data_IF_344656359681
#
_entry.id   IF_344656359681
#
_cell.length_a   1.000
_cell.length_b   1.000
_cell.length_c   1.000
_cell.angle_alpha   90.00
_cell.angle_beta   90.00
_cell.angle_gamma   90.00
#
_symmetry.space_group_name_H-M   'P 1'
#
loop_
_entity.id
_entity.type
_entity.pdbx_description
1 polymer ?
#
# COMPACT_ATOMS: atom_id res chain seq x y z
N UNK A 1 25.37 20.18 -14.48
CA UNK A 1 24.24 21.31 -14.42
C UNK A 1 23.27 20.56 -14.62
N UNK A 2 21.96 21.00 -14.40
CA UNK A 2 21.01 20.43 -14.67
C UNK A 2 19.29 21.14 -13.73
N UNK A 3 18.58 20.38 -13.58
CA UNK A 3 17.35 20.53 -13.44
C UNK A 3 16.79 19.81 -12.63
N UNK A 4 15.96 20.26 -11.27
CA UNK A 4 15.16 19.26 -10.77
C UNK A 4 13.70 18.99 -11.44
N UNK A 5 14.06 17.38 -11.69
CA UNK A 5 12.47 16.96 -12.75
C UNK A 5 11.37 16.52 -11.51
N UNK A 6 11.75 16.35 -10.48
CA UNK A 6 10.54 15.99 -9.07
C UNK A 6 11.31 15.61 -8.06
N UNK A 7 10.16 15.76 -6.91
CA UNK A 7 10.60 15.67 -5.54
C UNK A 7 9.83 14.77 -5.28
N UNK A 8 9.97 14.30 -4.06
CA UNK A 8 9.42 12.92 -3.16
C UNK A 8 9.56 11.88 -3.60
N UNK A 9 10.32 11.54 -4.80
CA UNK A 9 9.87 10.02 -5.83
C UNK A 9 10.54 8.82 -5.38
N UNK A 10 9.67 7.63 -4.45
CA UNK A 10 10.17 6.46 -4.01
C UNK A 10 10.50 5.62 -5.37
N UNK A 11 11.66 4.85 -5.39
CA UNK A 11 12.13 3.70 -5.91
C UNK A 11 12.01 2.53 -5.11
N UNK A 12 11.87 1.72 -5.98
CA UNK A 12 12.01 0.09 -6.43
C UNK A 12 12.27 -0.08 -4.79
N UNK A 13 12.07 -0.90 -3.98
CA UNK A 13 12.83 -1.46 -2.27
C UNK A 13 13.42 -0.14 -1.48
N UNK A 14 12.89 1.12 -2.05
CA UNK A 14 13.80 2.26 -1.24
C UNK A 14 12.48 3.38 -1.12
N UNK A 15 11.36 2.69 -0.25
CA UNK A 15 10.27 3.45 -0.01
C UNK A 15 9.95 4.80 1.51
N UNK A 16 11.45 5.02 1.98
CA UNK A 16 11.33 5.69 3.09
C UNK A 16 12.09 7.04 2.68
N UNK A 17 13.24 7.00 1.06
CA UNK A 17 13.47 8.24 0.63
C UNK A 17 12.88 8.79 0.05
N UNK A 18 12.54 10.00 0.45
CA UNK A 18 11.73 10.81 -0.90
C UNK A 18 12.74 11.64 -1.62
N UNK A 19 13.47 10.75 -2.58
CA UNK A 19 14.55 11.39 -3.69
C UNK A 19 14.20 12.42 -4.41
N UNK A 20 15.13 13.51 -4.47
CA UNK A 20 14.88 14.51 -5.93
C UNK A 20 15.68 13.81 -6.74
N UNK A 21 15.05 14.28 -7.46
CA UNK A 21 14.87 13.66 -9.29
C UNK A 21 15.21 14.76 -10.31
N UNK A 22 16.90 14.54 -10.83
CA UNK A 22 17.07 15.28 -11.34
C UNK A 22 17.56 14.78 -12.77
N UNK A 23 18.05 15.64 -13.82
CA UNK A 23 18.83 15.31 -15.36
C UNK A 23 20.25 15.73 -15.30
N UNK A 24 20.96 15.70 -13.61
CA UNK A 24 22.31 16.40 -13.63
C UNK A 24 22.89 15.10 -14.01
N UNK A 25 23.83 14.81 -14.75
CA UNK A 25 24.53 14.08 -15.38
C UNK A 25 25.45 13.14 -14.23
N UNK A 26 25.01 11.82 -13.80
CA UNK A 26 25.83 11.55 -12.10
C UNK A 26 26.28 9.81 -13.12
N UNK A 27 27.59 9.68 -12.91
CA UNK A 27 28.18 8.53 -13.30
C UNK A 27 28.85 7.62 -12.25
N UNK A 28 29.09 6.59 -12.50
CA UNK A 28 29.72 5.99 -11.21
C UNK A 28 30.86 6.44 -10.66
N UNK A 29 31.48 6.78 -9.67
CA UNK A 29 31.86 7.51 -8.71
C UNK A 29 31.91 8.87 -8.17
N UNK A 30 30.61 8.91 -8.52
CA UNK A 30 29.86 10.31 -8.24
C UNK A 30 28.91 10.33 -7.03
N UNK A 31 28.90 8.97 -6.96
CA UNK A 31 27.41 8.42 -5.94
C UNK A 31 28.61 8.62 -4.32
N UNK A 32 27.13 9.39 -3.38
CA UNK A 32 27.84 10.18 -2.29
C UNK A 32 28.51 11.62 -2.16
N UNK A 33 28.63 11.94 -3.43
CA UNK A 33 29.11 13.29 -3.96
C UNK A 33 27.96 14.62 -3.63
N UNK A 34 28.21 15.74 -2.96
CA UNK A 34 26.83 16.62 -2.80
C UNK A 34 26.06 17.23 -3.73
N UNK A 35 24.95 17.07 -4.14
CA UNK A 35 24.05 18.14 -5.05
C UNK A 35 23.95 19.45 -4.60
N UNK A 36 24.50 20.31 -5.46
CA UNK A 36 24.87 21.65 -5.14
C UNK A 36 23.61 22.57 -5.73
N UNK A 37 22.42 23.60 -5.07
CA UNK A 37 22.08 24.76 -5.73
C UNK A 37 23.13 25.57 -6.29
N UNK A 38 22.07 26.68 -6.80
CA UNK A 38 23.12 27.65 -7.21
C UNK A 38 23.93 28.66 -6.79
N UNK A 39 23.12 28.90 -5.24
CA UNK A 39 23.81 29.91 -3.86
C UNK A 39 25.10 28.89 -3.50
N UNK A 40 25.32 27.71 -4.03
CA UNK A 40 26.45 26.91 -3.67
C UNK A 40 25.98 26.49 -2.14
N UNK A 41 24.76 26.00 -2.30
CA UNK A 41 24.61 25.12 -0.85
C UNK A 41 24.32 23.75 -1.26
N UNK A 42 24.63 22.67 -0.36
CA UNK A 42 24.37 21.56 -0.51
C UNK A 42 23.10 20.96 -0.17
N UNK A 43 22.03 20.74 -1.14
CA UNK A 43 20.66 20.13 -1.20
C UNK A 43 20.30 18.80 -1.00
N UNK A 44 21.63 18.12 -1.19
CA UNK A 44 21.04 16.50 -1.35
C UNK A 44 22.70 15.88 -1.52
N UNK A 45 22.23 14.32 -1.35
CA UNK A 45 23.59 13.91 -1.76
C UNK A 45 23.31 12.74 -2.92
N UNK A 46 23.61 12.69 -3.90
CA UNK A 46 23.98 11.97 -5.18
C UNK A 46 24.03 10.39 -4.54
N UNK A 47 22.78 9.71 -5.21
CA UNK A 47 22.84 8.28 -4.50
C UNK A 47 22.70 7.23 -5.67
N UNK A 48 21.38 7.35 -6.91
CA UNK A 48 21.86 6.12 -8.37
C UNK A 48 21.23 7.00 -9.09
N UNK A 49 21.31 6.39 -10.01
CA UNK A 49 21.19 6.50 -11.44
C UNK A 49 19.62 5.53 -11.93
N UNK A 50 18.96 6.03 -12.89
CA UNK A 50 18.09 5.23 -13.83
C UNK A 50 18.94 4.63 -15.12
N UNK A 51 19.03 3.24 -15.08
CA UNK A 51 20.02 2.88 -16.11
C UNK A 51 19.30 1.43 -16.59
N UNK A 52 20.05 1.33 -17.85
CA UNK A 52 19.88 -0.22 -18.35
C UNK A 52 21.13 -0.51 -18.93
N UNK A 53 21.94 0.41 -19.29
CA UNK A 53 23.57 -0.07 -19.56
C UNK A 53 24.89 0.24 -18.50
N UNK A 54 24.07 0.25 -16.90
CA UNK A 54 25.10 0.97 -16.42
C UNK A 54 25.72 2.51 -16.26
N UNK A 55 25.10 3.33 -16.95
CA UNK A 55 26.18 4.92 -17.76
C UNK A 55 24.81 5.66 -17.59
N UNK A 56 24.50 7.03 -17.42
CA UNK A 56 23.37 7.83 -17.17
C UNK A 56 23.29 7.99 -18.43
N UNK A 57 21.58 7.98 -18.37
CA UNK A 57 20.57 7.87 -19.00
C UNK A 57 19.23 8.99 -18.85
N UNK A 58 19.73 10.10 -18.47
CA UNK A 58 18.88 11.42 -18.12
C UNK A 58 18.26 11.52 -17.24
N UNK A 59 18.55 10.27 -15.82
CA UNK A 59 17.40 10.54 -14.66
C UNK A 59 18.69 9.93 -13.49
N UNK A 60 18.17 11.19 -12.75
CA UNK A 60 19.39 10.56 -11.31
C UNK A 60 18.78 11.00 -9.92
N UNK A 61 19.38 10.47 -8.88
CA UNK A 61 18.42 10.51 -7.76
C UNK A 61 19.28 11.29 -6.67
N UNK A 62 18.80 12.24 -5.85
CA UNK A 62 19.73 12.51 -4.39
C UNK A 62 18.46 12.05 -3.45
N UNK A 63 19.94 11.65 -2.23
CA UNK A 63 19.12 11.80 -1.27
C UNK A 63 18.65 13.18 -0.54
N UNK A 64 17.13 13.81 -0.10
CA UNK A 64 17.72 15.27 0.41
C UNK A 64 18.50 15.58 1.67
N UNK A 65 19.17 16.65 1.80
CA UNK A 65 19.95 17.11 2.57
C UNK A 65 19.58 16.75 3.62
N UNK A 66 18.28 17.53 4.39
CA UNK A 66 17.79 17.03 5.71
C UNK A 66 17.54 15.53 6.09
N UNK A 67 16.88 14.60 5.33
CA UNK A 67 16.92 13.20 5.38
C UNK A 67 18.45 12.54 5.43
N UNK A 68 19.61 13.04 4.78
CA UNK A 68 20.92 12.40 5.50
C UNK A 68 21.13 13.09 6.12
N UNK A 69 21.37 14.23 6.70
CA UNK A 69 21.41 14.47 8.09
C UNK A 69 20.70 14.15 9.69
N UNK A 70 19.55 13.81 9.28
CA UNK A 70 18.95 13.49 10.38
C UNK A 70 19.30 11.77 10.09
N UNK A 71 20.07 11.16 9.21
CA UNK A 71 20.35 9.93 9.56
C UNK A 71 21.19 9.82 9.75
N UNK A 72 22.22 10.87 9.87
CA UNK A 72 23.62 11.48 9.80
C UNK A 72 24.14 11.41 11.86
N UNK A 73 23.20 12.30 12.15
CA UNK A 73 22.66 12.58 13.53
C UNK A 73 22.05 11.13 14.32
N UNK A 74 21.49 10.63 13.50
CA UNK A 74 20.86 9.27 13.99
C UNK A 74 22.54 8.16 14.67
N UNK A 75 23.09 8.03 13.38
CA UNK A 75 24.23 7.11 13.64
C UNK A 75 25.49 7.79 14.60
N UNK A 76 25.33 8.91 14.70
CA UNK A 76 26.73 9.51 15.63
C UNK A 76 26.27 9.32 17.07
N UNK A 77 24.26 9.44 17.14
CA UNK A 77 24.21 8.73 18.61
C UNK A 77 24.02 8.24 18.72
N UNK A 78 23.92 6.92 18.06
CA UNK A 78 22.89 5.85 18.38
C UNK A 78 23.87 4.24 17.77
N UNK A 79 24.72 4.86 16.60
CA UNK A 79 24.81 3.62 15.77
C UNK A 79 24.34 3.40 14.66
N UNK A 80 22.66 3.32 15.22
CA UNK A 80 21.68 2.99 14.06
C UNK A 80 20.88 3.89 13.56
N UNK A 81 20.26 3.70 12.99
CA UNK A 81 19.07 4.34 12.32
C UNK A 81 17.78 3.68 12.53
N UNK A 82 16.96 3.80 13.59
CA UNK A 82 15.76 4.11 13.71
C UNK A 82 14.25 4.46 13.01
N UNK A 83 13.51 3.79 12.31
CA UNK A 83 12.58 4.78 11.31
C UNK A 83 11.32 4.03 11.97
N UNK A 84 10.31 4.93 12.11
CA UNK A 84 9.30 4.43 12.24
C UNK A 84 8.41 3.63 11.22
N UNK A 85 7.43 2.84 11.60
CA UNK A 85 6.62 1.71 11.35
C UNK A 85 5.43 1.66 11.33
N UNK A 86 4.56 1.46 10.68
CA UNK A 86 3.19 1.17 11.26
C UNK A 86 2.32 -0.22 11.23
N UNK A 87 3.05 -1.17 10.25
CA UNK A 87 2.47 -2.49 10.14
C UNK A 87 1.27 -2.78 9.18
N UNK A 88 1.38 -1.66 8.08
CA UNK A 88 0.89 -1.87 6.98
C UNK A 88 0.92 -2.05 6.13
N UNK A 89 0.31 -2.36 4.61
CA UNK A 89 0.67 -2.51 3.22
C UNK A 89 -0.40 -1.64 2.31
N UNK A 90 -0.17 -0.46 2.01
CA UNK A 90 -0.69 0.27 1.27
C UNK A 90 -0.65 0.19 0.18
N UNK A 91 -1.99 0.96 -0.67
CA UNK A 91 -1.93 0.92 -2.53
C UNK A 91 -2.57 2.37 -3.02
N UNK A 92 -1.99 2.80 -3.59
CA UNK A 92 -2.50 4.20 -4.46
C UNK A 92 -3.71 4.10 -4.96
N UNK A 93 -4.39 5.09 -4.67
CA UNK A 93 -5.66 5.79 -4.82
C UNK A 93 -5.48 5.90 -6.15
N UNK A 94 -6.57 5.55 -7.14
CA UNK A 94 -6.83 5.80 -8.19
C UNK A 94 -8.27 6.50 -8.45
N UNK A 95 -8.28 6.79 -9.66
CA UNK A 95 -9.97 7.08 -9.72
C UNK A 95 -11.11 6.63 -9.71
N UNK A 96 -10.92 5.17 -9.91
CA UNK A 96 -12.01 4.39 -9.49
C UNK A 96 -12.03 3.52 -8.17
N UNK A 97 -10.78 3.64 -7.43
CA UNK A 97 -10.85 3.84 -5.99
C UNK A 97 -11.31 4.95 -5.04
N UNK A 98 -11.12 5.98 -5.25
CA UNK A 98 -11.52 7.34 -5.11
C UNK A 98 -13.20 7.34 -5.47
N UNK A 99 -13.44 6.99 -6.17
CA UNK A 99 -14.71 6.86 -6.66
C UNK A 99 -15.75 5.66 -6.01
N UNK A 100 -15.01 4.63 -5.08
CA UNK A 100 -15.58 3.74 -4.72
C UNK A 100 -15.33 3.97 -3.11
N UNK A 101 -14.60 4.37 -2.64
CA UNK A 101 -14.94 5.29 -1.36
C UNK A 101 -14.98 5.95 -0.70
N UNK A 102 -15.74 7.47 -1.97
CA UNK A 102 -16.46 8.00 -1.68
C UNK A 102 -15.11 9.52 -1.52
N UNK A 103 -14.07 9.56 -2.16
CA UNK A 103 -13.53 10.79 -2.73
C UNK A 103 -13.79 11.82 -3.87
N UNK A 104 -13.79 12.96 -3.60
CA UNK A 104 -13.90 13.92 -5.00
C UNK A 104 -12.70 13.47 -6.13
N UNK A 105 -11.23 13.27 -5.04
CA UNK A 105 -10.54 12.94 -6.16
C UNK A 105 -8.91 11.88 -5.77
N UNK A 106 -8.61 10.96 -6.66
CA UNK A 106 -7.67 10.61 -6.19
C UNK A 106 -6.68 11.24 -5.52
N UNK A 107 -6.34 10.80 -3.77
CA UNK A 107 -5.37 11.31 -2.91
C UNK A 107 -5.93 10.01 -2.28
N UNK A 108 -4.36 10.02 -1.41
CA UNK A 108 -3.95 9.47 -0.02
C UNK A 108 -3.67 7.92 -0.19
N UNK A 109 -3.71 7.19 1.05
CA UNK A 109 -2.59 5.83 1.07
C UNK A 109 -3.90 4.74 1.39
N UNK A 110 -4.47 4.04 0.63
CA UNK A 110 -5.41 3.07 0.80
C UNK A 110 -4.67 1.79 1.72
N UNK A 111 -5.39 1.23 2.95
CA UNK A 111 -4.92 0.30 3.81
C UNK A 111 -5.22 -0.90 3.07
N UNK A 112 -4.71 -1.55 2.51
CA UNK A 112 -4.34 -3.06 1.94
C UNK A 112 -4.72 -4.00 2.79
N UNK A 113 -3.86 -4.06 3.56
CA UNK A 113 -3.52 -5.08 4.58
C UNK A 113 -2.97 -4.17 6.17
N UNK A 114 -3.19 -4.86 7.17
CA UNK A 114 -2.46 -4.87 8.30
C UNK A 114 -2.04 -5.47 8.96
N UNK A 115 -0.77 -5.66 9.92
CA UNK A 115 -0.29 -6.68 10.64
C UNK A 115 -1.19 -6.69 12.19
N UNK A 116 -1.63 -7.77 12.14
CA UNK A 116 -2.11 -8.01 13.93
C UNK A 116 -1.49 -7.46 14.96
N UNK A 117 -0.12 -7.52 15.25
CA UNK A 117 0.34 -6.99 16.53
C UNK A 117 1.09 -5.50 15.54
N UNK A 118 1.00 -5.57 14.91
CA UNK A 118 1.40 -3.89 14.45
C UNK A 118 0.68 -2.47 15.30
N UNK A 119 1.86 -1.54 15.25
CA UNK A 119 1.22 -0.35 15.70
C UNK A 119 -0.28 0.24 14.82
N UNK A 120 -0.59 0.29 13.62
CA UNK A 120 -1.87 -0.08 13.06
C UNK A 120 -2.68 -0.36 13.73
N UNK A 121 -3.01 -1.74 13.76
CA UNK A 121 -3.94 -2.83 14.42
C UNK A 121 -4.53 -2.13 15.65
N UNK A 122 -3.17 -2.01 16.91
CA UNK A 122 -3.18 -1.37 17.70
C UNK A 122 -3.88 0.05 18.20
N UNK A 123 -4.15 0.94 17.01
CA UNK A 123 -4.39 2.46 17.02
C UNK A 123 -5.77 2.09 16.59
N UNK A 124 -6.62 1.08 16.22
CA UNK A 124 -7.91 1.22 15.59
C UNK A 124 -7.72 1.34 13.83
N UNK A 125 -6.36 1.44 13.08
CA UNK A 125 -6.61 1.50 12.17
C UNK A 125 -7.24 0.34 11.19
N UNK A 126 -7.67 0.68 10.14
CA UNK A 126 -8.73 -0.90 9.80
C UNK A 126 -8.49 -1.09 8.04
N UNK A 127 -8.63 -2.11 7.79
CA UNK A 127 -8.50 -2.38 6.14
C UNK A 127 -9.36 -1.85 5.56
N UNK A 128 -9.26 -0.91 4.41
CA UNK A 128 -10.23 -0.35 3.88
C UNK A 128 -10.74 1.25 3.94
N UNK A 129 -9.46 1.82 5.04
CA UNK A 129 -9.44 2.94 5.52
C UNK A 129 -8.29 3.86 4.28
N UNK A 130 -8.66 4.79 3.70
CA UNK A 130 -7.78 5.65 3.06
C UNK A 130 -7.37 6.80 4.12
N UNK A 131 -5.84 7.01 4.20
CA UNK A 131 -5.01 7.87 4.87
C UNK A 131 -5.25 9.09 3.79
N UNK A 132 -5.19 10.35 4.47
CA UNK A 132 -5.05 11.72 3.77
C UNK A 132 -4.22 11.95 4.36
N UNK A 133 -4.04 12.37 5.69
CA UNK A 133 -3.07 12.99 6.22
C UNK A 133 -2.19 12.33 7.20
N UNK A 134 -1.29 13.02 7.63
CA UNK A 134 -0.56 12.83 8.66
C UNK A 134 -0.22 13.58 10.08
N UNK A 135 -0.25 14.20 10.86
CA UNK A 135 0.09 15.39 12.03
C UNK A 135 -0.02 16.53 10.88
N UNK A 136 -0.91 16.73 10.47
CA UNK A 136 -1.68 17.81 9.65
C UNK A 136 -0.84 17.99 8.03
N UNK A 137 0.03 17.37 7.99
CA UNK A 137 0.55 16.52 6.47
C UNK A 137 -0.15 15.92 5.48
N UNK A 138 -0.72 16.57 4.31
CA UNK A 138 -1.62 15.88 3.42
C UNK A 138 -0.55 14.43 2.69
N UNK A 139 -1.53 13.81 2.38
CA UNK A 139 -0.99 12.65 1.57
C UNK A 139 -1.51 12.34 0.21
N UNK A 140 -0.81 13.16 -0.62
CA UNK A 140 -1.00 12.99 -2.33
C UNK A 140 -1.23 11.92 -2.59
N UNK A 141 0.17 11.26 -3.08
CA UNK A 141 0.03 9.77 -3.36
C UNK A 141 0.38 8.81 -2.26
N UNK A 142 0.14 7.58 -2.22
CA UNK A 142 0.47 6.57 -1.23
C UNK A 142 1.72 6.86 -0.78
N UNK A 143 2.80 7.06 -1.65
CA UNK A 143 4.03 6.72 -1.40
C UNK A 143 4.77 8.07 -0.34
N UNK A 144 3.78 9.23 -0.26
CA UNK A 144 4.15 10.05 0.62
C UNK A 144 3.96 9.62 2.19
N UNK A 145 3.05 8.17 2.51
CA UNK A 145 3.19 8.06 3.76
C UNK A 145 4.08 7.05 4.68
N UNK A 146 4.91 6.18 3.85
CA UNK A 146 6.13 6.11 4.44
C UNK A 146 7.18 7.02 4.59
N UNK A 147 7.60 8.06 3.78
CA UNK A 147 8.13 8.88 4.15
C UNK A 147 7.82 9.54 4.80
N UNK A 148 6.51 10.41 5.69
CA UNK A 148 5.99 10.69 6.81
C UNK A 148 6.68 10.10 8.20
N UNK A 149 5.72 8.60 8.09
CA UNK A 149 5.95 7.81 9.27
C UNK A 149 7.85 7.55 9.51
N UNK A 150 8.30 7.33 8.27
CA UNK A 150 10.25 6.77 8.46
C UNK A 150 10.59 7.69 8.99
N UNK A 151 10.60 9.19 8.79
CA UNK A 151 10.62 10.76 9.58
C UNK A 151 10.47 10.30 11.28
N UNK A 152 9.44 9.69 11.62
CA UNK A 152 9.11 9.46 13.28
C UNK A 152 9.85 8.88 13.55
N UNK A 153 10.64 9.20 14.96
CA UNK A 153 10.87 8.26 15.98
C UNK A 153 10.10 7.01 16.53
N UNK A 154 10.06 5.85 16.61
CA UNK A 154 9.12 4.64 17.08
C UNK A 154 8.90 5.26 18.85
N UNK A 155 7.73 4.95 19.24
CA UNK A 155 7.20 5.44 20.17
C UNK A 155 6.20 6.78 20.12
N UNK A 156 6.58 7.39 19.11
CA UNK A 156 6.12 8.95 18.56
C UNK A 156 4.68 8.60 18.53
N UNK A 157 3.96 9.84 18.88
CA UNK A 157 2.31 9.70 18.55
C UNK A 157 2.23 10.29 17.31
N UNK A 158 1.05 9.30 16.70
CA UNK A 158 0.70 10.26 15.16
C UNK A 158 -0.48 10.22 14.86
N UNK A 159 -1.45 11.48 14.61
CA UNK A 159 -2.25 11.31 14.69
C UNK A 159 -3.23 11.52 12.78
N UNK A 160 -3.67 10.52 12.66
CA UNK A 160 -4.31 10.35 10.87
C UNK A 160 -5.36 10.69 10.65
N UNK A 161 -5.80 11.38 9.83
CA UNK A 161 -7.33 11.50 9.25
C UNK A 161 -7.52 10.79 7.75
N UNK A 162 -8.60 10.12 8.28
CA UNK A 162 -8.76 8.92 7.19
C UNK A 162 -10.31 8.69 6.58
N UNK A 163 -11.08 8.38 5.89
CA UNK A 163 -11.81 8.09 5.00
C UNK A 163 -11.59 6.59 5.30
N UNK A 164 -12.86 6.16 6.41
CA UNK A 164 -13.84 4.93 6.39
C UNK A 164 -15.33 5.17 6.08
N UNK A 165 -15.68 4.32 5.80
CA UNK A 165 -17.06 4.03 5.23
C UNK A 165 -17.65 5.59 4.65
N UNK A 166 -16.86 6.06 3.76
CA UNK A 166 -17.34 7.78 3.28
C UNK A 166 -17.06 8.27 4.26
N UNK A 167 -16.92 8.04 5.26
CA UNK A 167 -16.69 9.42 6.77
C UNK A 167 -15.56 9.53 6.96
N UNK A 168 -15.26 10.84 7.44
CA UNK A 168 -13.57 11.34 8.00
C UNK A 168 -13.66 10.75 9.18
N UNK A 169 -12.50 10.26 9.74
CA UNK A 169 -12.26 9.87 11.41
C UNK A 169 -11.09 10.54 11.00
N UNK A 170 -10.70 10.41 12.66
CA UNK A 170 -9.50 10.99 13.09
C UNK A 170 -8.89 9.02 14.05
N UNK A 171 -7.72 8.75 13.18
CA UNK A 171 -7.06 8.20 14.51
C UNK A 171 -5.71 8.40 15.02
N UNK A 172 -5.28 8.13 16.07
CA UNK A 172 -4.46 8.26 16.62
C UNK A 172 -3.56 6.80 17.32
N UNK A 173 -2.16 7.06 16.87
CA UNK A 173 -1.65 5.38 17.35
C UNK A 173 0.01 5.98 17.80
N UNK A 174 0.61 5.37 18.02
CA UNK A 174 2.03 5.28 18.41
C UNK A 174 2.74 4.57 17.32
N UNK A 175 3.98 4.97 16.52
CA UNK A 175 4.79 4.42 15.47
C UNK A 175 5.37 3.33 16.44
N UNK A 176 5.76 2.15 15.57
CA UNK A 176 6.35 1.74 16.07
C UNK A 176 8.04 1.66 14.98
N UNK A 177 9.17 0.37 15.78
CA UNK A 177 10.17 0.29 15.02
C UNK A 177 9.77 -0.61 13.97
N UNK A 178 10.38 -0.56 12.68
CA UNK A 178 10.70 -1.78 12.11
C UNK A 178 11.36 -3.18 12.49
N UNK A 179 10.47 -3.89 12.43
CA UNK A 179 10.95 -5.34 13.20
C UNK A 179 12.28 -5.86 12.37
N UNK A 180 12.99 -5.92 13.28
CA UNK A 180 14.40 -6.84 12.82
C UNK A 180 14.03 -8.28 11.74
N UNK A 181 15.16 -8.30 11.06
CA UNK A 181 13.85 -9.42 9.95
C UNK A 181 14.01 -10.66 10.08
N UNK A 182 12.61 -11.15 10.27
CA UNK A 182 12.37 -12.77 10.19
C UNK A 182 10.66 -12.98 10.27
N UNK A 183 10.07 -11.89 9.20
CA UNK A 183 8.97 -12.19 9.37
C UNK A 183 8.75 -12.11 7.74
N UNK A 184 9.31 -13.35 7.46
CA UNK A 184 8.60 -12.97 5.95
C UNK A 184 7.45 -14.09 5.79
N UNK A 185 6.39 -13.58 5.16
CA UNK A 185 4.83 -14.51 5.00
C UNK A 185 5.25 -15.27 3.22
N UNK A 186 5.70 -16.60 4.42
CA UNK A 186 5.83 -17.79 3.38
C UNK A 186 4.81 -18.50 3.73
N UNK A 187 3.50 -19.05 2.83
CA UNK A 187 2.84 -20.45 2.81
C UNK A 187 1.65 -20.36 2.02
N UNK A 188 2.32 -21.07 0.89
CA UNK A 188 1.86 -22.09 -0.24
C UNK A 188 1.09 -23.16 0.59
N UNK A 189 -0.01 -23.90 0.65
CA UNK A 189 -0.67 -24.92 0.43
C UNK A 189 -1.79 -25.21 0.49
N UNK A 190 -1.90 -26.27 -0.04
CA UNK A 190 -3.15 -26.66 -1.24
C UNK A 190 -3.58 -27.45 -0.18
N UNK A 191 -5.25 -26.79 -0.45
CA UNK A 191 -6.09 -28.31 0.07
C UNK A 191 -7.68 -28.39 -1.25
N UNK A 192 -8.35 -29.49 -0.86
CA UNK A 192 -9.12 -30.09 -1.57
C UNK A 192 -10.72 -29.58 -1.10
N UNK A 193 -11.75 -29.48 -2.01
CA UNK A 193 -13.05 -28.40 -2.10
C UNK A 193 -13.79 -29.06 -1.61
N UNK A 194 -14.95 -28.48 -1.09
CA UNK A 194 -16.39 -28.95 -0.99
C UNK A 194 -17.16 -27.62 -1.75
N UNK A 195 -18.28 -28.44 -2.41
CA UNK A 195 -18.57 -27.49 -4.06
C UNK A 195 -19.84 -26.97 -3.53
N UNK A 196 -20.42 -26.08 -3.34
CA UNK A 196 -21.71 -25.49 -3.44
C UNK A 196 -21.61 -24.11 -4.88
N UNK A 197 -22.75 -24.87 -5.63
CA UNK A 197 -22.73 -23.90 -6.92
C UNK A 197 -23.73 -22.68 -6.63
N UNK A 198 -23.03 -21.66 -6.83
CA UNK A 198 -24.10 -20.42 -6.59
C UNK A 198 -23.51 -19.32 -8.27
N UNK A 199 -24.34 -19.46 -9.07
CA UNK A 199 -24.25 -18.48 -9.93
C UNK A 199 -24.85 -16.61 -9.53
N UNK A 200 -23.88 -15.95 -9.42
CA UNK A 200 -23.68 -15.20 -9.23
C UNK A 200 -23.14 -13.86 -10.19
N UNK A 201 -24.12 -12.41 -10.12
CA UNK A 201 -23.30 -11.37 -11.52
C UNK A 201 -22.37 -11.30 -11.86
N UNK A 202 -21.21 -11.68 -10.74
CA UNK A 202 -19.84 -11.87 -11.20
C UNK A 202 -19.40 -12.96 -12.24
N UNK A 203 -19.73 -13.67 -12.03
CA UNK A 203 -19.70 -15.28 -12.94
C UNK A 203 -18.77 -15.80 -11.99
N UNK A 204 -18.96 -15.82 -10.77
CA UNK A 204 -17.61 -16.65 -9.95
C UNK A 204 -18.20 -17.24 -9.33
N UNK A 205 -17.85 -18.44 -8.92
CA UNK A 205 -18.56 -19.63 -7.68
C UNK A 205 -17.33 -19.87 -6.71
N UNK A 206 -17.68 -19.30 -5.63
CA UNK A 206 -17.29 -19.18 -4.56
C UNK A 206 -17.01 -20.48 -3.51
N UNK A 207 -16.19 -20.37 -2.27
CA UNK A 207 -16.29 -21.05 -0.93
C UNK A 207 -16.18 -20.72 -0.20
N UNK A 208 -16.39 -21.22 1.28
CA UNK A 208 -16.04 -20.88 2.35
C UNK A 208 -14.34 -21.08 2.74
N UNK A 209 -13.53 -20.55 3.49
CA UNK A 209 -12.06 -20.91 4.06
C UNK A 209 -12.37 -21.49 4.77
N UNK A 210 -11.46 -22.72 5.03
CA UNK A 210 -11.28 -23.46 5.35
C UNK A 210 -10.44 -23.16 6.22
N UNK A 211 -10.21 -23.92 8.19
CA UNK A 211 -9.53 -23.33 9.16
C UNK A 211 -8.38 -23.34 8.70
N UNK A 212 -7.46 -23.88 7.83
CA UNK A 212 -6.10 -24.78 7.88
C UNK A 212 -5.89 -23.11 6.83
N UNK A 213 -6.55 -22.71 5.82
CA UNK A 213 -6.38 -21.33 4.72
C UNK A 213 -7.06 -19.93 5.75
N UNK A 214 -7.53 -20.03 6.86
CA UNK A 214 -7.35 -18.86 8.05
C UNK A 214 -6.69 -18.45 8.24
N UNK A 215 -5.51 -19.99 8.84
CA UNK A 215 -4.26 -19.67 9.72
C UNK A 215 -3.29 -19.27 8.55
N UNK A 216 -3.19 -19.94 7.52
CA UNK A 216 -2.48 -19.89 6.48
C UNK A 216 -2.06 -18.24 6.03
N UNK A 217 -3.21 -17.84 5.60
CA UNK A 217 -3.11 -16.31 5.26
C UNK A 217 -3.49 -15.46 5.83
N UNK A 218 -3.45 -15.85 7.65
CA UNK A 218 -3.85 -14.81 8.63
C UNK A 218 -5.28 -13.61 8.19
N UNK A 219 -6.09 -14.66 7.98
CA UNK A 219 -7.49 -14.31 7.78
C UNK A 219 -8.36 -14.69 8.61
N UNK A 220 -9.73 -13.93 9.57
CA UNK A 220 -10.63 -14.36 10.06
C UNK A 220 -11.84 -14.97 9.61
N UNK A 221 -12.12 -13.83 8.27
CA UNK A 221 -12.91 -14.34 7.41
C UNK A 221 -12.63 -14.55 5.77
N UNK A 222 -13.54 -14.60 5.01
CA UNK A 222 -13.42 -14.70 3.26
C UNK A 222 -14.10 -15.96 2.49
N UNK A 223 -14.40 -15.58 1.38
CA UNK A 223 -14.50 -16.60 0.68
C UNK A 223 -13.51 -17.50 -0.46
N UNK A 224 -13.28 -18.34 -0.84
CA UNK A 224 -12.20 -18.54 -1.89
C UNK A 224 -13.10 -18.76 -3.27
N UNK A 225 -12.55 -18.08 -4.45
CA UNK A 225 -12.81 -18.88 -6.06
C UNK A 225 -12.35 -20.09 -5.87
N UNK A 226 -13.71 -20.68 -6.34
CA UNK A 226 -14.04 -22.04 -6.97
C UNK A 226 -13.59 -22.15 -8.25
N UNK A 227 -14.03 -21.03 -9.37
CA UNK A 227 -14.18 -20.98 -10.69
C UNK A 227 -14.65 -20.19 -11.12
N UNK A 228 -13.61 -19.31 -12.01
CA UNK A 228 -14.49 -18.59 -12.78
C UNK A 228 -15.07 -18.70 -14.27
N UNK A 229 -16.42 -17.87 -14.39
CA UNK A 229 -17.22 -18.30 -14.94
C UNK A 229 -16.36 -16.70 -16.67
N UNK A 230 -16.62 -17.15 -17.55
CA UNK A 230 -16.88 -15.53 -18.76
C UNK A 230 -17.99 -14.49 -17.97
N UNK A 231 -17.65 -13.20 -18.05
CA UNK A 231 -17.97 -12.24 -17.11
C UNK A 231 -17.22 -11.52 -16.80
N UNK A 232 -17.83 -10.32 -15.86
CA UNK A 232 -17.52 -9.39 -15.13
C UNK A 232 -15.89 -10.08 -14.17
N UNK A 233 -16.29 -10.93 -13.56
CA UNK A 233 -14.70 -11.08 -12.45
C UNK A 233 -13.42 -11.80 -13.70
N UNK A 234 -14.09 -12.45 -14.85
CA UNK A 234 -13.10 -12.57 -15.80
C UNK A 234 -11.73 -11.71 -15.85
N UNK A 235 -12.95 -10.28 -16.64
CA UNK A 235 -12.47 -9.40 -17.50
C UNK A 235 -11.52 -8.30 -16.73
N UNK A 236 -11.75 -8.33 -14.83
CA UNK A 236 -11.05 -7.73 -14.27
C UNK A 236 -9.88 -9.50 -13.70
N UNK A 237 -9.37 -10.59 -13.95
CA UNK A 237 -8.67 -10.94 -14.02
C UNK A 237 -7.91 -11.67 -12.77
N UNK A 238 -9.81 -12.03 -12.08
CA UNK A 238 -9.70 -12.74 -11.38
C UNK A 238 -9.68 -14.59 -11.38
N UNK A 239 -9.08 -15.06 -10.51
CA UNK A 239 -8.62 -16.49 -10.53
C UNK A 239 -9.21 -17.25 -9.62
N UNK A 240 -9.02 -18.55 -9.72
CA UNK A 240 -9.51 -19.91 -9.20
C UNK A 240 -8.24 -19.84 -7.80
N UNK A 241 -8.52 -19.50 -6.58
CA UNK A 241 -7.63 -19.61 -5.74
C UNK A 241 -7.66 -18.29 -4.95
N UNK A 242 -8.27 -17.26 -5.30
CA UNK A 242 -8.21 -15.94 -5.01
C UNK A 242 -8.76 -16.10 -3.68
N UNK A 243 -9.02 -15.53 -2.72
CA UNK A 243 -9.70 -14.85 -1.42
C UNK A 243 -10.30 -13.41 -1.43
N UNK A 244 -11.46 -13.37 -1.22
CA UNK A 244 -12.32 -12.36 -1.23
C UNK A 244 -12.94 -12.04 -0.08
N UNK A 245 -11.94 -10.93 0.42
CA UNK A 245 -12.65 -10.23 1.94
C UNK A 245 -13.36 -9.40 1.96
N UNK A 246 -13.64 -8.90 1.08
CA UNK A 246 -14.46 -7.62 0.78
C UNK A 246 -15.00 -7.26 -0.13
N UNK A 247 -16.25 -6.91 -0.06
CA UNK A 247 -17.19 -6.59 -1.55
C UNK A 247 -17.66 -5.03 -1.33
N UNK A 248 -17.59 -4.10 -2.20
CA UNK A 248 -18.41 -2.65 -2.20
C UNK A 248 -18.37 -2.13 -0.48
N UNK A 249 -16.53 -2.37 -0.60
CA UNK A 249 -16.40 -1.90 1.08
C UNK A 249 -17.32 -2.51 2.44
N UNK A 250 -17.73 -3.71 2.16
CA UNK A 250 -18.29 -4.30 3.13
C UNK A 250 -17.57 -5.95 3.59
N UNK A 251 -16.92 -6.19 4.76
CA UNK A 251 -16.55 -7.10 4.68
C UNK A 251 -17.32 -8.29 4.65
N UNK A 252 -16.63 -10.04 4.29
CA UNK A 252 -17.23 -10.67 3.87
C UNK A 252 -16.89 -12.05 4.71
N UNK A 253 -17.94 -12.46 5.42
CA UNK A 253 -17.98 -13.26 7.02
C UNK A 253 -18.40 -14.97 6.25
N UNK A 254 -19.18 -15.37 5.23
CA UNK A 254 -19.70 -16.56 4.47
C UNK A 254 -20.33 -16.14 3.18
N UNK A 255 -20.36 -17.29 2.01
CA UNK A 255 -20.52 -17.32 0.98
C UNK A 255 -21.92 -16.77 1.17
N UNK A 256 -22.97 -17.09 2.06
CA UNK A 256 -24.58 -16.15 1.78
C UNK A 256 -23.87 -14.68 1.70
N UNK A 257 -23.69 -14.21 2.72
CA UNK A 257 -23.11 -13.05 2.27
C UNK A 257 -22.33 -12.15 1.22
N UNK A 258 -21.42 -12.67 0.83
CA UNK A 258 -20.60 -12.77 -0.62
C UNK A 258 -22.32 -12.73 -1.76
N UNK A 259 -23.01 -13.41 -1.39
CA UNK A 259 -23.78 -13.78 -2.70
C UNK A 259 -24.94 -12.02 -2.31
N UNK A 260 -24.83 -12.18 -1.03
CA UNK A 260 -26.08 -11.25 -1.14
C UNK A 260 -25.35 -9.86 -1.37
N UNK A 261 -24.14 -9.55 -0.57
CA UNK A 261 -23.37 -8.34 -1.34
C UNK A 261 -23.60 -8.30 -3.04
N UNK A 262 -23.31 -9.49 -3.39
CA UNK A 262 -22.95 -9.56 -4.98
C UNK A 262 -24.34 -9.28 -5.63
N UNK A 263 -25.43 -9.26 -5.24
CA UNK A 263 -26.67 -9.26 -5.85
C UNK A 263 -27.39 -7.69 -5.59
N UNK A 264 -26.98 -6.99 -4.79
CA UNK A 264 -26.78 -5.68 -4.41
C UNK A 264 -26.15 -4.79 -4.60
N UNK A 265 -25.05 -5.08 -5.35
CA UNK A 265 -23.95 -3.98 -6.32
C UNK A 265 -24.64 -3.55 -7.03
N UNK A 266 -24.12 -2.14 -7.21
CA UNK A 266 -24.60 -1.02 -7.66
C UNK A 266 -24.72 -1.23 -9.32
N UNK A 267 -24.76 -0.82 -10.55
CA UNK A 267 -25.02 -0.56 -11.99
C UNK A 267 -24.55 0.84 -12.04
N UNK A 268 -23.36 0.54 -12.85
CA UNK A 268 -22.64 1.90 -13.54
C UNK A 268 -22.03 2.76 -12.76
N UNK A 269 -21.39 1.89 -11.42
CA UNK A 269 -20.79 2.93 -10.66
C UNK A 269 -19.26 2.13 -10.28
N UNK A 270 -18.04 2.57 -9.72
CA UNK A 270 -17.05 1.81 -8.89
C UNK A 270 -17.22 0.92 -8.38
N UNK A 271 -17.08 -0.22 -8.28
CA UNK A 271 -17.28 -1.31 -6.63
C UNK A 271 -15.89 -1.43 -6.62
N UNK A 272 -15.57 -1.69 -5.53
CA UNK A 272 -14.25 -2.21 -4.97
C UNK A 272 -13.95 -3.67 -4.40
N UNK A 273 -13.02 -4.38 -4.78
CA UNK A 273 -13.47 -6.05 -3.92
C UNK A 273 -11.76 -6.03 -3.45
N UNK A 274 -11.52 -6.33 -2.53
CA UNK A 274 -10.23 -7.08 -1.73
C UNK A 274 -9.88 -8.32 -2.19
N UNK A 275 -8.91 -8.52 -2.88
CA UNK A 275 -8.70 -9.76 -2.95
C UNK A 275 -7.35 -10.50 -2.33
N UNK A 276 -7.31 -11.37 -1.80
CA UNK A 276 -6.08 -11.80 -1.27
C UNK A 276 -5.37 -12.87 -2.40
N UNK A 277 -4.61 -12.62 -3.35
CA UNK A 277 -3.35 -13.38 -4.18
C UNK A 277 -1.86 -13.79 -3.75
N UNK A 278 -2.03 -15.35 -3.45
CA UNK A 278 -0.68 -15.63 -3.07
C UNK A 278 -0.38 -14.80 -1.65
N UNK A 279 -1.03 -14.73 -0.39
CA UNK A 279 -0.64 -13.84 0.59
C UNK A 279 -0.53 -12.12 0.31
N UNK A 280 -0.91 -11.67 -0.70
CA UNK A 280 -0.61 -10.73 -1.42
C UNK A 280 -1.93 -9.87 -1.79
N UNK A 281 -2.38 -8.55 -0.25
CA UNK A 281 -3.95 -8.57 -0.60
C UNK A 281 -3.59 -6.93 -1.28
N UNK A 282 -4.79 -6.87 -2.32
CA UNK A 282 -4.48 -5.68 -3.03
C UNK A 282 -6.35 -5.53 -3.23
N UNK A 283 -6.71 -3.95 -3.26
CA UNK A 283 -8.27 -3.62 -4.10
C UNK A 283 -8.11 -3.51 -5.43
N UNK A 284 -9.14 -4.41 -6.38
CA UNK A 284 -9.19 -4.15 -7.62
C UNK A 284 -11.01 -3.31 -7.55
N UNK A 285 -10.82 -2.91 -8.60
CA UNK A 285 -12.01 -2.16 -8.79
C UNK A 285 -12.76 -3.20 -10.35
N UNK A 286 -14.39 -2.41 -10.48
CA UNK A 286 -14.86 -3.05 -11.13
C UNK A 286 -15.72 -2.31 -11.62
N UNK A 287 -16.83 -2.08 -12.74
CA UNK A 287 -18.07 -1.10 -13.00
C UNK A 287 -18.75 -3.09 -13.27
N UNK A 288 -20.34 -2.77 -12.99
CA UNK A 288 -20.98 -4.02 -13.26
C UNK A 288 -22.12 -2.72 -14.42
N UNK A 289 -22.19 -3.67 -15.78
CA UNK A 289 -23.21 -2.98 -16.62
C UNK A 289 -24.39 -3.00 -17.10
N UNK A 290 -25.26 -2.60 -17.46
CA UNK A 290 -26.56 -2.71 -17.31
C UNK A 290 -27.14 -4.15 -17.18
#
# INVERSE_FOLDING_TARGET
QGIVSAIGRSLPNENYVPFIQTDVPINPGNSGGPLFNLAGEVVGINSQIYTRSGGFMGVSFAIPIDVAMDVSNQLKSGGKVSRGWLGVVIQEVNKDLAESFGLDKPAGALVAQIQDDGPAAKGGLQVGDVILSMNGQPIVMSADLPHLVGALKAGSKAKLEVIRDGKRQTVELTVGAIPEEGATLDALGNAKPGVERSSNRLGIAVVELTDEQKKSFDLKSGVVIKEVQDGPAALIGLQPGDVITHLNNQAINSTKEFTDIAKALPKNRSVSMRVLRQGRASFITFKLAE
#
